data_IF_183890744529
#
_entry.id   IF_183890744529
#
_cell.length_a   1.000
_cell.length_b   1.000
_cell.length_c   1.000
_cell.angle_alpha   90.00
_cell.angle_beta   90.00
_cell.angle_gamma   90.00
#
_symmetry.space_group_name_H-M   'P 1'
#
loop_
_entity.id
_entity.type
_entity.pdbx_description
1 polymer ?
#
# COMPACT_ATOMS: atom_id res chain seq x y z
N UNK A 1 -27.83 -11.57 -0.28
CA UNK A 1 -27.19 -10.94 1.03
C UNK A 1 -26.54 -11.20 2.35
N UNK A 2 -25.46 -11.57 1.37
CA UNK A 2 -24.03 -11.97 1.99
C UNK A 2 -23.37 -10.50 3.33
N UNK A 3 -23.96 -11.25 4.57
CA UNK A 3 -23.49 -10.89 5.54
C UNK A 3 -22.27 -9.87 5.69
N UNK A 4 -22.54 -8.33 6.32
CA UNK A 4 -21.67 -7.57 6.97
C UNK A 4 -20.71 -8.61 7.81
N UNK A 5 -19.58 -8.65 7.49
CA UNK A 5 -18.55 -9.07 8.48
C UNK A 5 -18.12 -8.20 9.40
N UNK A 6 -18.63 -8.32 10.60
CA UNK A 6 -18.41 -7.50 11.89
C UNK A 6 -16.94 -7.42 12.15
N UNK A 7 -16.04 -6.38 11.47
CA UNK A 7 -15.11 -6.05 12.23
C UNK A 7 -15.56 -5.40 13.46
N UNK A 8 -14.86 -5.79 14.69
CA UNK A 8 -14.80 -5.67 15.56
C UNK A 8 -13.04 -4.95 15.90
N UNK A 9 -13.02 -4.04 15.88
CA UNK A 9 -11.81 -3.33 15.78
C UNK A 9 -11.47 -2.50 17.49
N UNK A 10 -11.18 -3.29 18.09
CA UNK A 10 -10.75 -2.21 19.85
C UNK A 10 -9.39 -2.00 19.40
N UNK A 11 -9.36 -0.40 19.50
CA UNK A 11 -7.75 0.34 19.11
C UNK A 11 -7.64 0.46 20.84
N UNK A 12 -6.25 -0.23 21.22
CA UNK A 12 -6.43 0.82 22.63
C UNK A 12 -4.60 1.48 21.97
N UNK A 13 -4.65 2.77 22.21
CA UNK A 13 -3.73 3.67 21.64
C UNK A 13 -2.78 3.70 23.49
N UNK A 14 -1.65 2.94 22.96
CA UNK A 14 -0.85 3.34 23.75
C UNK A 14 0.55 4.62 23.31
N UNK A 15 0.43 6.15 23.80
CA UNK A 15 1.46 7.07 23.57
C UNK A 15 3.01 6.72 24.44
N UNK A 16 3.41 7.23 24.00
CA UNK A 16 4.60 7.35 24.82
C UNK A 16 4.67 9.20 25.55
N UNK A 17 4.70 9.05 26.58
CA UNK A 17 4.93 10.21 27.53
C UNK A 17 6.50 10.54 27.23
N UNK A 18 6.50 11.78 27.05
CA UNK A 18 7.95 12.42 26.68
C UNK A 18 8.85 12.31 28.28
N UNK A 19 10.32 11.83 27.43
CA UNK A 19 11.17 12.35 28.36
C UNK A 19 11.26 13.89 28.82
N UNK A 20 11.70 14.59 29.81
CA UNK A 20 11.55 15.80 30.16
C UNK A 20 12.87 16.85 28.97
N UNK A 21 12.04 17.68 27.99
CA UNK A 21 12.53 18.17 27.35
C UNK A 21 13.07 19.35 27.69
N UNK A 22 13.70 20.03 27.57
CA UNK A 22 13.82 21.34 27.84
C UNK A 22 13.11 22.31 26.78
N UNK A 23 12.34 23.54 27.79
CA UNK A 23 11.64 24.33 26.77
C UNK A 23 12.04 24.78 25.59
N UNK A 24 12.16 24.28 24.82
CA UNK A 24 12.60 24.80 23.39
C UNK A 24 11.22 24.91 22.31
N UNK A 25 10.76 25.68 21.82
CA UNK A 25 9.84 26.60 20.98
C UNK A 25 9.05 24.96 20.11
N UNK A 26 7.87 24.93 20.18
CA UNK A 26 6.63 23.51 19.71
C UNK A 26 6.92 23.74 18.63
N UNK A 27 7.67 23.76 17.45
CA UNK A 27 7.34 23.16 16.28
C UNK A 27 7.87 22.53 15.75
N UNK A 28 8.82 21.32 15.88
CA UNK A 28 9.86 20.61 15.27
C UNK A 28 10.40 19.55 16.21
N UNK A 29 10.27 18.39 15.69
CA UNK A 29 11.00 17.18 16.49
C UNK A 29 12.67 17.61 16.30
N UNK A 30 12.99 18.12 17.83
CA UNK A 30 14.35 18.54 17.80
C UNK A 30 15.28 17.33 17.13
N UNK A 31 16.87 17.44 16.75
CA UNK A 31 17.56 16.68 16.26
C UNK A 31 18.09 15.54 17.16
N UNK A 32 18.27 14.11 16.84
CA UNK A 32 18.33 12.86 17.41
C UNK A 32 16.95 12.67 18.21
N UNK A 33 15.68 13.50 18.49
CA UNK A 33 14.34 13.22 18.80
C UNK A 33 14.10 11.35 17.93
N UNK A 34 13.42 10.66 19.19
CA UNK A 34 12.72 9.62 18.46
C UNK A 34 11.39 9.30 18.98
N UNK A 35 10.03 9.67 18.38
CA UNK A 35 8.87 9.41 18.40
C UNK A 35 8.53 8.09 18.10
N UNK A 36 7.57 7.85 18.50
CA UNK A 36 6.66 6.30 17.88
C UNK A 36 5.65 6.56 18.51
N UNK A 37 5.19 5.42 17.63
CA UNK A 37 3.35 5.14 18.49
C UNK A 37 2.91 3.80 17.36
N UNK A 38 2.36 3.06 18.34
CA UNK A 38 1.83 1.65 18.48
C UNK A 38 0.44 1.57 19.07
N UNK A 39 -0.28 0.51 18.17
CA UNK A 39 -1.54 0.05 18.25
C UNK A 39 -1.94 -1.40 18.21
N UNK A 40 -2.18 -2.50 19.71
CA UNK A 40 -3.11 -3.09 19.22
C UNK A 40 -4.30 -3.29 18.02
N UNK A 41 -4.40 -4.45 17.65
CA UNK A 41 -5.91 -4.70 16.92
C UNK A 41 -6.22 -6.10 16.61
N UNK A 42 -7.78 -6.63 16.22
CA UNK A 42 -8.10 -7.34 16.39
C UNK A 42 -8.93 -7.10 15.31
N UNK A 43 -9.30 -8.33 14.62
CA UNK A 43 -10.35 -8.67 13.32
C UNK A 43 -10.41 -10.10 13.20
N UNK A 44 -12.01 -10.02 12.54
CA UNK A 44 -12.06 -11.36 12.12
C UNK A 44 -12.65 -10.90 11.00
N UNK A 45 -12.29 -11.98 9.47
CA UNK A 45 -12.63 -12.20 8.82
C UNK A 45 -13.10 -13.41 8.01
N UNK A 46 -14.35 -14.54 7.34
CA UNK A 46 -14.28 -15.57 7.35
C UNK A 46 -13.31 -16.55 6.93
N UNK A 47 -11.95 -15.71 6.33
CA UNK A 47 -10.78 -16.52 5.50
C UNK A 47 -10.06 -16.63 7.11
N UNK A 48 -9.82 -15.60 7.69
CA UNK A 48 -9.13 -15.59 8.99
C UNK A 48 -9.46 -15.92 10.18
N UNK A 49 -10.82 -16.21 10.31
CA UNK A 49 -11.47 -16.07 11.80
C UNK A 49 -10.67 -14.81 12.28
N UNK A 50 -10.91 -15.28 13.90
CA UNK A 50 -9.79 -14.41 14.96
C UNK A 50 -8.73 -14.19 14.44
N UNK A 51 -8.42 -13.01 14.21
CA UNK A 51 -6.55 -12.22 14.34
C UNK A 51 -6.21 -11.62 15.25
N UNK A 52 -4.97 -11.44 15.69
CA UNK A 52 -4.44 -10.71 16.85
C UNK A 52 -3.58 -10.03 16.40
N UNK A 53 -3.48 -8.83 16.21
CA UNK A 53 -1.81 -8.30 16.33
C UNK A 53 -1.78 -6.76 16.55
N UNK A 54 -0.26 -6.41 16.28
CA UNK A 54 0.14 -4.84 16.09
C UNK A 54 0.53 -3.98 14.98
N UNK A 55 0.18 -2.92 15.22
CA UNK A 55 1.07 -1.71 14.12
C UNK A 55 1.52 -1.03 15.24
N UNK A 56 2.45 -0.13 14.03
CA UNK A 56 3.25 1.41 14.50
C UNK A 56 4.03 2.00 13.83
N UNK A 57 4.37 2.98 14.53
CA UNK A 57 5.23 3.81 13.21
C UNK A 57 6.21 4.50 14.65
N UNK A 58 7.34 4.24 14.17
CA UNK A 58 8.97 5.36 14.22
C UNK A 58 9.46 5.93 13.54
N UNK A 59 9.47 7.63 14.43
CA UNK A 59 9.59 8.26 13.39
C UNK A 59 10.83 9.47 13.74
N UNK A 60 11.80 9.87 13.20
CA UNK A 60 12.67 10.66 13.50
C UNK A 60 13.70 11.48 12.44
N UNK A 61 14.42 12.54 13.09
CA UNK A 61 15.17 13.05 12.50
C UNK A 61 16.54 13.01 12.49
N UNK A 62 17.06 12.52 11.21
CA UNK A 62 18.53 12.43 10.86
C UNK A 62 19.30 13.86 10.94
N UNK A 63 19.03 14.65 10.21
CA UNK A 63 19.10 15.83 10.33
C UNK A 63 18.83 17.23 11.27
N UNK A 64 19.66 17.96 11.36
CA UNK A 64 19.43 18.94 11.76
C UNK A 64 19.22 20.24 11.55
N UNK A 65 18.26 20.24 10.38
CA UNK A 65 18.24 20.86 9.49
C UNK A 65 16.11 21.37 9.95
N UNK A 66 15.48 22.37 10.31
CA UNK A 66 14.01 22.32 9.96
C UNK A 66 12.89 21.90 9.17
N UNK A 67 13.84 21.53 8.13
CA UNK A 67 12.63 21.33 6.72
C UNK A 67 12.92 19.58 6.32
N UNK A 68 13.95 19.12 6.78
CA UNK A 68 14.06 18.10 6.20
C UNK A 68 12.76 16.89 6.47
N UNK A 69 12.30 16.03 5.90
CA UNK A 69 11.65 15.18 6.11
C UNK A 69 11.72 13.94 7.08
N UNK A 70 10.75 14.00 7.82
CA UNK A 70 10.96 12.58 8.87
C UNK A 70 11.26 11.49 8.00
N UNK A 71 12.48 10.80 8.83
CA UNK A 71 12.69 9.30 8.63
C UNK A 71 11.54 8.39 9.24
N UNK A 72 11.05 7.07 8.91
CA UNK A 72 9.86 6.43 9.27
C UNK A 72 10.04 5.31 9.05
N UNK A 73 9.69 4.20 9.98
CA UNK A 73 9.66 2.31 9.84
C UNK A 73 8.75 2.16 10.80
N UNK A 74 7.37 1.51 9.27
CA UNK A 74 5.88 1.45 10.12
C UNK A 74 6.31 -0.29 10.23
N UNK A 75 5.50 -0.62 11.00
CA UNK A 75 5.90 -2.26 11.51
C UNK A 75 4.37 -2.23 11.40
N UNK A 76 3.83 -3.44 11.14
CA UNK A 76 2.87 -4.53 11.44
C UNK A 76 2.77 -5.81 11.30
N UNK A 77 1.88 -6.44 12.46
CA UNK A 77 2.11 -8.36 12.67
C UNK A 77 1.07 -8.88 13.34
N UNK A 78 0.34 -9.52 12.73
CA UNK A 78 -0.72 -10.21 13.23
C UNK A 78 -0.45 -11.99 12.98
N UNK A 79 -1.29 -12.47 13.87
CA UNK A 79 -1.38 -14.33 14.17
C UNK A 79 -3.03 -14.55 14.06
N UNK A 80 -3.29 -15.65 13.64
CA UNK A 80 -5.11 -15.77 13.51
C UNK A 80 -5.01 -17.18 13.89
N UNK A 81 -6.09 -17.68 14.34
CA UNK A 81 -7.03 -18.72 15.13
C UNK A 81 -6.77 -19.91 14.17
N UNK A 82 -6.44 -19.73 12.96
CA UNK A 82 -6.25 -20.27 12.15
C UNK A 82 -4.99 -20.91 11.51
N UNK A 83 -4.06 -20.33 12.72
CA UNK A 83 -2.64 -20.34 12.12
C UNK A 83 -1.63 -19.88 11.13
N UNK A 84 -2.74 -18.93 10.39
CA UNK A 84 -1.91 -17.76 9.86
C UNK A 84 -1.48 -16.65 10.32
N UNK A 85 -0.13 -16.10 9.87
CA UNK A 85 0.54 -14.82 10.37
C UNK A 85 0.96 -14.25 8.95
N UNK A 86 0.95 -12.57 9.25
CA UNK A 86 1.95 -11.69 8.29
C UNK A 86 2.47 -11.02 9.02
N UNK A 87 3.72 -10.53 8.60
CA UNK A 87 4.96 -9.38 9.40
C UNK A 87 5.33 -8.70 8.30
N UNK A 88 4.97 -7.38 7.90
CA UNK A 88 5.42 -6.40 7.30
C UNK A 88 6.01 -5.20 8.08
N UNK A 89 7.53 -4.93 7.20
CA UNK A 89 8.34 -4.02 8.08
C UNK A 89 8.32 -2.67 6.18
N UNK A 90 8.38 -1.53 6.57
CA UNK A 90 8.33 -0.67 5.66
C UNK A 90 9.49 0.61 6.12
N UNK A 91 10.41 0.41 6.22
CA UNK A 91 11.40 1.76 6.44
C UNK A 91 11.91 2.60 5.12
N UNK A 92 11.38 4.14 5.43
CA UNK A 92 11.65 5.01 4.85
C UNK A 92 13.03 6.25 5.40
N UNK A 93 14.16 6.10 4.92
CA UNK A 93 15.24 6.69 5.55
C UNK A 93 15.45 7.65 4.46
N UNK A 94 15.81 9.01 5.32
CA UNK A 94 15.82 10.27 4.41
C UNK A 94 17.58 10.49 5.18
N UNK A 95 18.18 10.38 4.23
CA UNK A 95 19.73 10.52 4.52
C UNK A 95 20.33 12.18 4.45
N UNK A 96 21.35 13.01 4.98
CA UNK A 96 22.09 13.99 4.16
C UNK A 96 21.01 15.04 3.59
N UNK A 97 20.73 15.68 4.65
CA UNK A 97 19.53 16.86 4.28
C UNK A 97 18.53 16.27 3.34
N UNK A 98 17.50 14.70 3.25
CA UNK A 98 16.97 14.53 1.96
C UNK A 98 17.39 14.50 0.35
N UNK A 99 18.90 14.57 0.38
CA UNK A 99 19.44 14.02 -0.84
C UNK A 99 19.58 12.56 -1.23
N UNK A 100 19.46 11.88 -0.57
CA UNK A 100 19.21 10.40 -0.15
C UNK A 100 17.95 9.80 0.34
N UNK A 101 17.56 8.63 -0.15
CA UNK A 101 16.36 8.16 0.60
C UNK A 101 16.43 6.80 0.41
N UNK A 102 16.11 5.68 0.97
CA UNK A 102 16.34 4.67 1.37
C UNK A 102 14.99 3.94 1.42
N UNK A 103 14.18 3.33 0.95
CA UNK A 103 12.69 2.82 1.32
C UNK A 103 13.07 1.39 0.65
N UNK A 104 12.32 0.56 1.98
CA UNK A 104 12.66 -0.97 1.86
C UNK A 104 11.26 -1.55 2.20
N UNK A 105 10.72 -2.60 1.56
CA UNK A 105 9.74 -3.40 2.18
C UNK A 105 10.35 -4.75 2.56
N UNK A 106 10.13 -5.05 3.56
CA UNK A 106 10.20 -6.34 4.37
C UNK A 106 8.61 -6.73 4.11
N UNK A 107 8.05 -8.03 3.83
CA UNK A 107 7.18 -8.64 4.43
C UNK A 107 7.30 -10.78 4.29
N UNK A 108 6.78 -11.31 5.40
CA UNK A 108 7.01 -12.25 5.48
C UNK A 108 5.39 -13.08 6.19
N UNK A 109 5.03 -13.77 5.13
CA UNK A 109 3.16 -14.56 5.82
C UNK A 109 3.47 -15.49 5.22
N UNK A 110 2.34 -16.09 5.95
CA UNK A 110 1.64 -17.31 5.73
C UNK A 110 0.12 -17.22 5.77
N UNK A 111 -0.71 -16.63 4.67
CA UNK A 111 -1.96 -16.69 4.66
C UNK A 111 -2.91 -17.48 3.58
N UNK A 112 -4.21 -17.47 3.66
CA UNK A 112 -5.07 -17.80 2.33
C UNK A 112 -5.44 -16.85 2.15
N UNK A 113 -4.91 -16.63 0.39
CA UNK A 113 -5.22 -15.57 -0.42
C UNK A 113 -6.25 -16.16 -1.53
N UNK A 114 -6.90 -15.64 -2.23
CA UNK A 114 -8.27 -16.16 -3.78
C UNK A 114 -7.32 -15.68 -5.00
N UNK A 115 -7.70 -16.55 -5.74
CA UNK A 115 -7.35 -16.52 -7.20
C UNK A 115 -8.72 -16.52 -7.90
N UNK A 116 -9.30 -15.93 -8.81
CA UNK A 116 -10.39 -15.92 -9.18
C UNK A 116 -10.08 -16.02 -10.69
N UNK A 117 -8.93 -16.00 -11.27
CA UNK A 117 -8.58 -16.28 -12.71
C UNK A 117 -8.08 -14.77 -12.88
N UNK A 118 -7.71 -14.96 -14.41
CA UNK A 118 -6.86 -13.42 -15.06
C UNK A 118 -8.16 -12.20 -16.05
N UNK A 119 -8.11 -11.36 -15.80
CA UNK A 119 -8.43 -10.47 -16.68
C UNK A 119 -10.01 -9.44 -15.44
N UNK A 120 -10.49 -8.38 -16.54
CA UNK A 120 -11.42 -7.83 -15.90
C UNK A 120 -12.64 -8.29 -15.40
N UNK A 121 -13.17 -9.44 -16.14
CA UNK A 121 -14.61 -9.96 -16.19
C UNK A 121 -14.56 -11.74 -15.44
N UNK A 122 -12.94 -11.65 -14.90
CA UNK A 122 -13.00 -13.24 -14.20
C UNK A 122 -14.15 -13.00 -13.24
N UNK A 123 -14.66 -14.56 -12.86
CA UNK A 123 -16.25 -14.98 -12.66
C UNK A 123 -15.87 -15.31 -10.74
N UNK A 124 -16.62 -14.70 -10.28
CA UNK A 124 -16.71 -15.30 -8.50
C UNK A 124 -17.35 -17.24 -9.00
N UNK A 125 -15.98 -17.55 -8.36
CA UNK A 125 -16.21 -19.12 -8.77
C UNK A 125 -16.12 -19.38 -6.94
N UNK A 126 -16.85 -20.55 -6.34
CA UNK A 126 -16.58 -21.44 -5.35
C UNK A 126 -14.80 -21.91 -5.38
N UNK A 127 -14.83 -21.66 -3.80
CA UNK A 127 -13.91 -22.79 -4.03
C UNK A 127 -12.18 -22.01 -4.81
N UNK A 128 -12.43 -20.56 -4.41
CA UNK A 128 -11.20 -19.88 -4.97
C UNK A 128 -9.69 -19.73 -4.06
N UNK A 129 -9.42 -20.36 -2.74
CA UNK A 129 -8.47 -20.09 -1.86
C UNK A 129 -7.69 -20.93 -2.04
N UNK A 130 -6.43 -20.86 -1.86
CA UNK A 130 -5.24 -21.62 -1.84
C UNK A 130 -4.34 -20.84 -0.62
N UNK A 131 -3.59 -21.78 -0.21
CA UNK A 131 -2.76 -21.40 1.10
C UNK A 131 -1.06 -21.44 0.51
N UNK A 132 -0.30 -20.32 0.82
CA UNK A 132 0.73 -19.24 0.82
C UNK A 132 1.56 -19.03 1.44
N UNK A 133 2.94 -19.13 1.18
CA UNK A 133 3.84 -18.89 2.02
C UNK A 133 4.63 -17.77 1.08
N UNK A 134 4.73 -16.43 1.92
CA UNK A 134 5.57 -15.01 0.47
C UNK A 134 6.26 -14.52 1.78
N UNK A 135 7.75 -14.35 0.95
CA UNK A 135 9.02 -13.31 1.33
C UNK A 135 8.77 -12.79 0.40
N UNK A 136 9.14 -11.12 0.87
CA UNK A 136 9.25 -10.03 0.24
C UNK A 136 10.22 -9.13 0.81
N UNK A 137 10.78 -8.72 -0.46
CA UNK A 137 12.28 -7.98 0.41
C UNK A 137 12.35 -6.88 -1.24
N UNK A 138 11.81 -5.40 -1.16
CA UNK A 138 12.15 -4.45 -2.17
C UNK A 138 12.81 -3.69 -1.53
N UNK A 139 13.71 -3.10 -2.44
CA UNK A 139 15.03 -2.13 -2.35
C UNK A 139 14.78 -0.80 -2.92
N UNK A 140 14.60 0.13 -2.49
CA UNK A 140 14.98 1.41 -3.45
C UNK A 140 16.15 2.38 -2.76
N UNK A 141 16.97 2.97 -3.20
CA UNK A 141 18.00 3.69 -3.27
C UNK A 141 17.91 4.68 -4.27
N UNK A 142 17.76 6.23 -3.84
CA UNK A 142 17.25 7.00 -4.41
C UNK A 142 18.11 8.49 -4.02
N UNK A 143 19.26 9.22 -4.82
CA UNK A 143 19.37 10.25 -4.75
C UNK A 143 18.74 11.31 -5.33
N UNK A 144 19.36 12.28 -4.98
CA UNK A 144 18.68 13.47 -5.83
C UNK A 144 19.70 14.07 -7.07
N UNK A 145 19.18 14.41 -7.77
CA UNK A 145 19.59 14.82 -9.13
C UNK A 145 18.78 15.51 -10.02
N UNK A 146 19.28 16.29 -10.87
CA UNK A 146 18.52 17.43 -11.56
C UNK A 146 18.74 18.63 -11.20
N UNK A 147 17.36 18.38 -10.16
CA UNK A 147 16.76 19.48 -9.22
C UNK A 147 16.55 19.11 -7.95
N UNK A 148 16.17 19.95 -6.50
CA UNK A 148 15.50 19.87 -5.78
C UNK A 148 14.38 18.88 -6.12
N UNK A 149 14.01 18.16 -4.49
CA UNK A 149 13.15 17.55 -4.52
C UNK A 149 12.90 16.05 -5.97
N UNK A 150 13.88 16.44 -6.84
CA UNK A 150 13.72 15.39 -8.32
C UNK A 150 14.76 13.77 -7.51
N UNK A 151 14.48 12.79 -7.18
CA UNK A 151 15.54 12.10 -7.34
C UNK A 151 15.42 10.42 -8.16
N UNK A 152 16.64 9.70 -8.19
CA UNK A 152 16.13 8.25 -8.96
C UNK A 152 17.32 8.02 -8.54
N UNK A 153 17.65 6.70 -8.65
CA UNK A 153 17.98 5.20 -8.33
C UNK A 153 17.50 3.77 -9.06
N UNK A 154 18.86 3.27 -8.16
CA UNK A 154 18.23 1.76 -8.16
C UNK A 154 17.59 1.09 -7.69
N UNK A 155 16.42 0.10 -8.11
CA UNK A 155 15.22 -0.89 -7.35
C UNK A 155 15.61 -2.23 -7.40
N UNK A 156 15.75 -2.90 -6.41
CA UNK A 156 15.82 -4.32 -6.55
C UNK A 156 14.42 -4.83 -5.64
N UNK A 157 13.79 -5.86 -6.15
CA UNK A 157 12.70 -6.62 -6.16
C UNK A 157 13.02 -8.22 -5.97
N UNK A 158 12.77 -8.59 -4.89
CA UNK A 158 12.87 -10.20 -4.96
C UNK A 158 11.64 -10.48 -3.68
N UNK A 159 10.45 -12.07 -4.65
CA UNK A 159 9.77 -12.40 -3.97
C UNK A 159 9.82 -13.97 -3.84
N UNK A 160 10.07 -14.52 -3.03
CA UNK A 160 9.87 -15.72 -2.74
C UNK A 160 8.05 -16.49 -2.77
N UNK A 161 7.71 -17.35 -3.43
CA UNK A 161 6.29 -17.72 -3.07
C UNK A 161 6.30 -19.14 -3.20
N UNK A 162 5.81 -20.02 -2.19
CA UNK A 162 5.58 -21.20 -2.18
C UNK A 162 3.74 -21.49 -2.43
N UNK A 163 3.32 -22.14 -2.89
CA UNK A 163 1.42 -22.53 -3.08
C UNK A 163 1.61 -23.68 -2.29
N UNK A 164 1.31 -23.60 -1.05
CA UNK A 164 1.58 -24.78 0.08
C UNK A 164 0.14 -25.29 0.19
N UNK A 165 -1.03 -24.75 -0.39
CA UNK A 165 -1.91 -25.64 -0.74
C UNK A 165 -2.94 -24.76 -1.51
N UNK A 166 -3.33 -25.66 -2.83
CA UNK A 166 -4.30 -25.15 -3.59
C UNK A 166 -5.35 -25.66 -4.00
N UNK A 167 -5.76 -27.21 -3.18
CA UNK A 167 -6.86 -27.94 -3.17
C UNK A 167 -8.23 -27.63 -3.37
N UNK A 168 -8.81 -27.95 -4.76
CA UNK A 168 -10.35 -27.67 -4.57
C UNK A 168 -10.78 -25.72 -5.34
N UNK A 169 -9.13 -25.19 -5.62
CA UNK A 169 -9.25 -24.34 -6.40
C UNK A 169 -8.73 -24.85 -7.78
N UNK A 170 -9.89 -24.62 -8.41
CA UNK A 170 -9.99 -25.31 -10.03
C UNK A 170 -9.70 -24.75 -11.09
N UNK A 171 -8.53 -24.06 -10.92
CA UNK A 171 -8.02 -22.96 -11.85
C UNK A 171 -6.07 -23.06 -11.76
N UNK A 172 -6.10 -23.34 -10.51
CA UNK A 172 -4.75 -23.18 -9.86
C UNK A 172 -4.56 -24.95 -9.72
N UNK A 173 -5.15 -25.68 -9.40
CA UNK A 173 -5.25 -27.34 -9.53
C UNK A 173 -4.81 -27.81 -10.73
N UNK A 174 -5.23 -27.47 -11.78
CA UNK A 174 -5.21 -27.19 -13.10
C UNK A 174 -3.49 -27.04 -13.83
N UNK A 175 -2.91 -26.86 -12.85
CA UNK A 175 -1.52 -26.29 -13.14
C UNK A 175 -1.15 -25.63 -14.61
N UNK A 176 -2.16 -25.50 -15.33
CA UNK A 176 -1.82 -24.56 -16.50
C UNK A 176 -1.63 -22.59 -16.14
N UNK A 177 -2.27 -22.59 -15.25
CA UNK A 177 -1.99 -21.17 -14.54
C UNK A 177 -0.39 -21.01 -14.24
N UNK A 178 0.53 -20.12 -14.99
CA UNK A 178 2.19 -19.73 -15.06
C UNK A 178 2.07 -19.54 -13.30
N UNK A 179 3.13 -20.18 -12.70
CA UNK A 179 3.56 -19.87 -11.23
C UNK A 179 2.75 -20.32 -10.07
N UNK A 180 1.61 -21.44 -10.82
CA UNK A 180 0.86 -21.87 -9.76
C UNK A 180 0.96 -22.60 -8.85
N UNK A 181 2.48 -22.75 -8.88
CA UNK A 181 2.75 -23.93 -7.75
C UNK A 181 3.92 -23.09 -6.90
N UNK A 182 4.09 -21.64 -7.26
CA UNK A 182 4.81 -20.32 -6.94
C UNK A 182 6.19 -21.02 -7.70
N UNK A 183 7.31 -20.28 -7.14
CA UNK A 183 8.54 -19.66 -7.54
C UNK A 183 9.40 -18.74 -7.09
N UNK A 184 10.10 -18.24 -7.06
CA UNK A 184 11.16 -16.73 -7.44
C UNK A 184 10.79 -15.60 -8.42
N UNK A 185 10.74 -14.08 -7.99
CA UNK A 185 11.05 -13.78 -9.03
C UNK A 185 11.93 -12.26 -8.09
N UNK A 186 12.55 -12.42 -9.12
CA UNK A 186 14.13 -11.20 -9.02
C UNK A 186 14.36 -10.31 -10.10
N UNK A 187 14.37 -9.08 -9.57
CA UNK A 187 13.98 -8.17 -10.64
C UNK A 187 15.19 -6.74 -10.52
N UNK A 188 15.53 -6.19 -11.26
CA UNK A 188 16.72 -5.35 -11.17
C UNK A 188 16.07 -3.82 -11.79
N UNK A 189 15.83 -2.95 -11.34
CA UNK A 189 15.76 -1.88 -12.21
C UNK A 189 16.20 0.15 -12.05
N UNK A 190 15.36 0.48 -12.37
CA UNK A 190 15.52 2.17 -11.86
C UNK A 190 14.35 2.61 -11.31
N UNK A 191 14.03 3.61 -10.82
CA UNK A 191 12.85 4.62 -10.05
C UNK A 191 13.35 5.92 -9.89
N UNK A 192 12.38 6.89 -10.17
CA UNK A 192 12.32 8.33 -10.39
C UNK A 192 11.61 8.78 -9.81
N UNK A 193 11.57 9.57 -8.61
CA UNK A 193 10.28 10.36 -7.92
C UNK A 193 10.80 11.67 -7.56
N UNK A 194 9.76 12.29 -7.89
CA UNK A 194 9.82 13.89 -7.41
C UNK A 194 8.56 14.25 -6.65
N UNK A 195 8.85 14.53 -5.45
CA UNK A 195 8.40 14.78 -4.33
C UNK A 195 7.85 16.25 -3.92
N UNK A 196 7.20 17.01 -3.99
CA UNK A 196 7.02 18.27 -3.43
C UNK A 196 6.12 18.52 -2.80
N UNK A 197 5.78 17.34 -1.88
CA UNK A 197 4.34 17.39 -0.57
C UNK A 197 4.82 18.61 0.31
N UNK A 198 3.55 19.03 0.98
CA UNK A 198 4.52 19.43 2.11
C UNK A 198 4.64 18.70 3.33
N UNK A 199 3.81 17.72 3.42
CA UNK A 199 4.27 16.64 4.38
C UNK A 199 3.91 15.36 3.93
N UNK A 200 4.40 14.48 4.44
CA UNK A 200 4.35 13.13 3.77
C UNK A 200 3.52 12.00 4.06
N UNK A 201 3.01 12.52 5.13
CA UNK A 201 1.77 11.61 5.97
C UNK A 201 0.61 12.13 6.12
N UNK A 202 0.44 13.81 5.82
CA UNK A 202 -0.74 14.29 5.31
C UNK A 202 -0.87 15.56 4.45
N UNK A 203 -0.15 15.13 3.30
CA UNK A 203 -0.31 15.87 2.30
C UNK A 203 -1.16 17.32 2.00
N UNK A 204 -1.02 18.30 2.03
CA UNK A 204 -2.09 19.46 1.37
C UNK A 204 -1.98 19.93 0.64
N UNK A 205 -0.95 20.00 -0.08
CA UNK A 205 -0.08 20.50 -0.85
C UNK A 205 1.36 20.32 -1.90
N UNK A 206 1.29 20.17 -3.04
CA UNK A 206 2.21 19.60 -3.93
C UNK A 206 1.93 18.44 -4.16
N UNK A 207 3.24 17.74 -5.07
CA UNK A 207 2.58 16.20 -5.47
C UNK A 207 3.72 15.09 -5.43
N UNK A 208 3.44 13.91 -4.97
CA UNK A 208 4.56 13.12 -5.55
C UNK A 208 4.16 12.17 -6.77
N UNK A 209 5.43 12.12 -7.46
CA UNK A 209 4.99 11.23 -8.87
C UNK A 209 6.21 10.22 -8.79
N UNK A 210 6.21 8.96 -9.29
CA UNK A 210 7.34 8.28 -9.15
C UNK A 210 6.65 7.32 -10.44
N UNK A 211 8.09 7.00 -10.99
CA UNK A 211 8.05 6.16 -12.35
C UNK A 211 9.26 4.92 -12.27
N UNK A 212 9.19 4.09 -12.08
CA UNK A 212 9.60 2.51 -11.82
C UNK A 212 10.02 1.87 -13.26
N UNK A 213 11.05 1.01 -13.38
CA UNK A 213 10.65 0.08 -14.75
C UNK A 213 11.77 -0.91 -13.85
N UNK A 214 11.51 -2.43 -14.04
CA UNK A 214 11.99 -3.68 -13.12
C UNK A 214 12.02 -4.47 -14.31
N UNK A 215 13.28 -5.16 -14.72
CA UNK A 215 13.42 -6.86 -15.01
C UNK A 215 13.53 -7.67 -14.54
N UNK A 216 12.91 -8.30 -14.56
CA UNK A 216 13.32 -9.81 -13.79
C UNK A 216 13.57 -10.84 -14.67
N UNK A 217 14.92 -11.80 -14.34
CA UNK A 217 14.99 -12.29 -15.24
C UNK A 217 15.76 -13.67 -14.46
N UNK A 218 16.26 -14.63 -15.30
CA UNK A 218 16.61 -15.85 -14.69
C UNK A 218 18.04 -15.48 -14.64
N UNK A 219 18.59 -14.58 -15.07
CA UNK A 219 20.38 -14.35 -14.48
C UNK A 219 20.47 -13.54 -13.45
N UNK A 220 19.12 -12.82 -12.82
CA UNK A 220 18.86 -12.31 -11.48
C UNK A 220 18.65 -13.69 -10.94
N UNK A 221 18.25 -14.69 -10.56
CA UNK A 221 17.72 -15.37 -9.76
C UNK A 221 16.30 -15.73 -9.91
N UNK A 222 15.38 -15.32 -11.41
CA UNK A 222 14.57 -15.43 -11.36
C UNK A 222 14.06 -16.43 -11.87
N UNK A 223 12.71 -17.16 -11.82
CA UNK A 223 12.11 -18.20 -12.61
C UNK A 223 11.43 -17.90 -13.20
N UNK A 224 11.06 -16.65 -13.70
CA UNK A 224 10.56 -16.24 -14.68
C UNK A 224 11.14 -14.93 -15.56
N UNK A 225 10.56 -14.91 -16.89
CA UNK A 225 11.15 -13.33 -17.70
C UNK A 225 10.09 -12.30 -18.03
N UNK A 226 10.24 -11.27 -17.36
CA UNK A 226 9.06 -10.22 -17.74
C UNK A 226 9.97 -8.88 -17.18
N UNK A 227 9.32 -8.03 -17.73
CA UNK A 227 9.73 -6.45 -16.85
C UNK A 227 8.01 -5.73 -16.43
N UNK A 228 7.94 -5.06 -15.22
CA UNK A 228 7.38 -4.00 -14.87
C UNK A 228 7.02 -2.89 -14.72
N UNK A 229 6.28 -1.75 -15.58
CA UNK A 229 6.48 -1.24 -15.87
C UNK A 229 5.24 -0.24 -14.25
N UNK A 230 5.99 0.64 -13.77
CA UNK A 230 5.01 1.73 -12.37
C UNK A 230 4.55 2.91 -12.39
N UNK A 231 3.54 3.58 -12.69
CA UNK A 231 3.46 5.25 -12.14
C UNK A 231 2.64 4.93 -11.43
N UNK A 232 2.87 5.84 -10.58
CA UNK A 232 2.11 6.44 -9.43
C UNK A 232 2.17 7.91 -8.78
N UNK A 233 1.04 8.48 -8.87
CA UNK A 233 1.18 10.29 -9.92
C UNK A 233 -0.01 10.58 -8.75
N UNK A 234 0.48 11.78 -7.61
CA UNK A 234 -0.79 11.99 -6.86
C UNK A 234 -0.18 13.50 -6.87
N UNK A 235 -1.40 14.32 -6.54
CA UNK A 235 -1.50 15.62 -6.79
C UNK A 235 -2.23 16.26 -5.65
N UNK A 236 -1.87 17.10 -4.48
CA UNK A 236 -2.60 17.97 -3.70
C UNK A 236 -3.10 19.28 -3.49
N UNK A 237 -4.17 19.82 -3.20
CA UNK A 237 -4.54 20.89 -3.62
C UNK A 237 -5.32 21.03 -2.39
N UNK A 238 -4.80 22.08 -1.73
CA UNK A 238 -5.92 23.13 -0.30
C UNK A 238 -6.65 23.68 -1.69
N UNK A 239 -7.98 23.51 -1.29
CA UNK A 239 -9.23 24.44 -1.75
C UNK A 239 -9.53 25.53 -1.09
N UNK A 240 -9.38 25.20 0.33
CA UNK A 240 -10.07 26.07 1.45
C UNK A 240 -9.44 25.90 2.89
N UNK A 241 -8.93 26.83 3.82
CA UNK A 241 -8.30 26.50 5.13
C UNK A 241 -8.77 25.11 5.23
N UNK A 242 -7.52 24.10 5.28
CA UNK A 242 -8.05 22.66 6.09
C UNK A 242 -8.82 21.86 4.97
N UNK A 243 -8.95 22.43 3.99
CA UNK A 243 -9.89 21.29 2.45
C UNK A 243 -9.23 20.97 1.33
N UNK A 244 -9.03 19.54 1.59
CA UNK A 244 -8.12 18.96 0.24
C UNK A 244 -8.56 18.47 -0.31
N UNK A 245 -7.82 18.42 -1.29
CA UNK A 245 -8.59 17.85 -2.60
C UNK A 245 -7.24 17.08 -3.59
N UNK A 246 -7.49 15.70 -2.99
CA UNK A 246 -6.04 14.80 -3.91
C UNK A 246 -6.63 13.96 -4.84
N UNK A 247 -5.77 13.59 -5.43
CA UNK A 247 -5.40 12.71 -7.05
C UNK A 247 -4.65 11.85 -7.22
N UNK A 248 -4.90 10.87 -7.58
CA UNK A 248 -4.07 9.53 -8.07
C UNK A 248 -4.51 9.33 -9.06
N UNK A 249 -3.48 9.34 -9.88
CA UNK A 249 -3.31 8.07 -11.60
C UNK A 249 -2.17 7.05 -10.66
N UNK A 250 -3.05 5.84 -10.79
CA UNK A 250 -2.13 4.61 -10.90
C UNK A 250 -2.03 3.85 -11.87
N UNK A 251 -0.85 3.62 -12.15
CA UNK A 251 -1.01 2.52 -13.75
C UNK A 251 0.04 1.50 -13.59
N UNK A 252 0.03 0.27 -13.82
CA UNK A 252 0.87 -0.52 -13.58
C UNK A 252 1.01 -1.83 -15.11
N UNK A 253 2.35 -1.74 -15.97
CA UNK A 253 1.84 -2.60 -16.97
C UNK A 253 3.29 -3.34 -17.25
N UNK A 254 2.58 -5.15 -17.05
CA UNK A 254 3.58 -6.13 -17.29
C UNK A 254 3.81 -6.37 -18.87
N UNK A 255 4.91 -6.37 -19.30
CA UNK A 255 5.47 -7.37 -20.52
C UNK A 255 5.96 -8.62 -20.43
N UNK A 256 5.96 -9.75 -20.79
CA UNK A 256 6.38 -11.03 -21.21
C UNK A 256 5.61 -12.25 -20.40
N UNK A 257 6.20 -13.05 -19.28
CA UNK A 257 5.68 -14.04 -18.51
C UNK A 257 5.49 -13.51 -17.27
N UNK A 258 4.69 -13.14 -16.40
CA UNK A 258 4.88 -12.78 -15.01
C UNK A 258 4.10 -13.95 -14.67
N UNK A 259 4.04 -14.49 -13.58
CA UNK A 259 3.62 -15.60 -12.73
C UNK A 259 2.11 -15.00 -12.35
N UNK A 260 1.21 -15.53 -12.00
CA UNK A 260 -0.34 -15.12 -10.94
C UNK A 260 -0.54 -14.08 -10.27
N UNK A 261 0.73 -14.60 -9.34
CA UNK A 261 0.49 -13.82 -8.08
C UNK A 261 1.66 -12.37 -8.38
N UNK A 262 2.28 -12.32 -9.47
CA UNK A 262 3.21 -10.81 -9.54
C UNK A 262 2.34 -9.77 -10.36
N UNK A 263 1.13 -10.71 -11.54
CA UNK A 263 -0.30 -10.19 -11.91
C UNK A 263 -0.50 -8.77 -11.83
N UNK A 264 -0.63 -7.46 -11.67
CA UNK A 264 -1.25 -6.22 -11.67
C UNK A 264 -2.48 -6.79 -11.08
N UNK A 265 -3.00 -6.16 -9.76
CA UNK A 265 -3.70 -6.47 -8.63
C UNK A 265 -4.68 -5.17 -8.63
N UNK A 266 -5.81 -5.47 -8.97
CA UNK A 266 -6.84 -4.40 -8.53
C UNK A 266 -7.44 -4.77 -7.37
N UNK A 267 -7.84 -3.27 -6.66
CA UNK A 267 -8.42 -3.36 -5.30
C UNK A 267 -7.25 -3.34 -3.87
N UNK A 268 -7.91 -3.16 -2.49
CA UNK A 268 -6.83 -2.56 -1.23
C UNK A 268 -7.58 -1.52 -0.81
N UNK A 269 -6.95 -1.43 -0.05
CA UNK A 269 -6.68 -0.11 1.15
C UNK A 269 -6.43 1.02 0.66
N UNK A 270 -5.77 1.11 -0.40
CA UNK A 270 -4.73 2.65 -1.00
C UNK A 270 -5.43 2.77 -2.22
N UNK A 271 -5.71 2.24 -3.09
CA UNK A 271 -6.44 2.46 -4.96
C UNK A 271 -7.72 1.21 -4.80
N UNK A 272 -8.33 2.20 -5.40
CA UNK A 272 -9.70 1.28 -5.37
C UNK A 272 -10.10 0.35 -4.46
N UNK A 273 -10.68 0.88 -3.68
CA UNK A 273 -10.76 1.04 -1.80
C UNK A 273 -12.89 0.13 -2.57
N UNK A 274 -13.14 -0.86 -1.60
CA UNK A 274 -14.35 -1.27 -1.85
C UNK A 274 -13.79 -2.52 -2.88
N UNK A 275 -12.65 -2.81 -3.45
CA UNK A 275 -12.53 -4.54 -3.65
C UNK A 275 -11.58 -4.83 -3.32
N UNK A 276 -12.12 -6.72 -3.39
CA UNK A 276 -10.45 -7.04 -2.58
C UNK A 276 -9.41 -7.11 -3.07
N UNK A 277 -8.28 -7.04 -2.87
CA UNK A 277 -7.14 -6.84 -3.19
C UNK A 277 -6.64 -8.19 -3.98
N UNK A 278 -6.67 -7.78 -5.59
CA UNK A 278 -6.55 -9.38 -6.70
C UNK A 278 -7.75 -9.82 -6.99
N UNK A 279 -9.23 -9.57 -6.61
CA UNK A 279 -10.75 -9.72 -7.20
C UNK A 279 -9.98 -9.99 -8.58
N UNK A 280 -9.36 -8.91 -9.50
CA UNK A 280 -9.60 -8.57 -10.71
C UNK A 280 -7.74 -8.33 -10.77
N UNK A 281 -7.01 -9.10 -11.97
CA UNK A 281 -5.86 -9.21 -12.17
C UNK A 281 -5.25 -9.35 -13.65
N UNK A 282 -4.48 -8.58 -14.05
CA UNK A 282 -3.90 -8.62 -15.67
C UNK A 282 -2.48 -8.66 -15.39
N UNK A 283 -2.03 -8.21 -16.86
CA UNK A 283 -1.05 -7.80 -17.18
C UNK A 283 -1.03 -6.40 -17.26
N UNK A 284 -1.79 -5.37 -17.13
CA UNK A 284 -1.94 -3.94 -16.86
C UNK A 284 -2.94 -3.54 -15.87
N UNK A 285 -3.26 -2.88 -15.20
CA UNK A 285 -4.14 -2.27 -14.07
C UNK A 285 -3.67 -0.95 -14.14
N UNK A 286 -5.00 -0.13 -14.77
CA UNK A 286 -4.95 1.36 -14.41
C UNK A 286 -6.23 1.72 -13.02
N UNK A 287 -5.86 2.84 -12.77
CA UNK A 287 -6.71 3.25 -11.88
C UNK A 287 -6.64 5.10 -11.84
N UNK A 288 -7.98 5.94 -11.24
CA UNK A 288 -7.76 7.24 -11.41
C UNK A 288 -8.59 7.33 -10.60
N UNK A 289 -8.14 8.07 -9.00
CA UNK A 289 -9.30 8.24 -8.02
C UNK A 289 -9.02 9.86 -7.07
N UNK A 290 -9.86 10.58 -6.42
CA UNK A 290 -9.68 11.77 -5.82
C UNK A 290 -10.49 11.22 -4.75
N UNK A 291 -9.90 12.17 -3.01
CA UNK A 291 -10.23 12.51 -2.14
C UNK A 291 -10.41 13.32 -1.76
N UNK A 292 -11.26 13.97 -1.39
CA UNK A 292 -11.99 15.22 -0.49
C UNK A 292 -12.00 15.15 0.91
N UNK A 293 -10.94 16.05 1.38
CA UNK A 293 -10.51 15.56 3.25
C UNK A 293 -11.06 17.13 3.70
N UNK A 294 -11.90 16.64 4.59
CA UNK A 294 -12.59 17.84 5.58
C UNK A 294 -12.29 17.66 6.90
N UNK A 295 -11.81 18.96 7.42
CA UNK A 295 -11.94 18.67 9.39
C UNK A 295 -13.40 18.74 9.59
N UNK A 296 -13.77 18.03 10.53
CA UNK A 296 -15.42 17.97 11.11
C UNK A 296 -15.51 18.96 12.25
N UNK A 297 -14.32 18.18 13.57
CA UNK A 297 -14.65 19.14 15.01
C UNK A 297 -13.17 18.47 15.63
N UNK A 298 -12.67 19.43 16.57
CA UNK A 298 -11.57 19.03 17.17
C UNK A 298 -10.35 17.91 16.56
N UNK A 299 -9.89 16.72 16.68
CA UNK A 299 -9.09 15.93 15.83
C UNK A 299 -9.56 15.14 15.02
N UNK A 300 -10.97 15.11 14.74
CA UNK A 300 -11.90 14.48 13.89
C UNK A 300 -11.83 15.25 12.41
N UNK A 301 -11.32 14.17 11.62
CA UNK A 301 -11.61 14.87 9.83
C UNK A 301 -12.79 13.55 9.57
N UNK A 302 -13.13 13.96 8.17
CA UNK A 302 -13.77 13.29 7.40
C UNK A 302 -13.36 13.24 5.77
N UNK A 303 -13.53 12.38 4.91
CA UNK A 303 -12.95 12.04 3.52
C UNK A 303 -14.10 11.39 2.50
N UNK A 304 -14.42 11.88 1.73
CA UNK A 304 -15.18 11.02 1.06
C UNK A 304 -14.33 10.77 -0.52
N UNK A 305 -14.57 9.77 -1.36
CA UNK A 305 -13.16 9.59 -2.03
C UNK A 305 -14.57 8.67 -3.29
N UNK A 306 -13.96 8.95 -4.47
CA UNK A 306 -14.39 7.95 -5.63
C UNK A 306 -13.56 7.60 -6.53
N UNK A 307 -13.05 6.74 -7.38
CA UNK A 307 -12.49 6.27 -8.50
C UNK A 307 -12.54 5.06 -9.20
N UNK A 308 -12.46 5.29 -10.44
CA UNK A 308 -12.51 4.58 -11.50
C UNK A 308 -11.04 4.02 -12.22
N UNK A 309 -11.68 2.14 -12.45
CA UNK A 309 -10.09 1.56 -12.79
C UNK A 309 -10.45 0.16 -12.99
N UNK A 310 -9.32 -0.26 -14.18
CA UNK A 310 -9.73 -1.59 -14.25
C UNK A 310 -8.46 -2.24 -15.16
N UNK A 311 -7.98 -4.07 -14.81
CA UNK A 311 -7.21 -4.54 -15.58
C UNK A 311 -7.99 -5.17 -16.88
N UNK A 312 -6.74 -5.21 -17.75
CA UNK A 312 -6.57 -5.91 -18.98
C UNK A 312 -5.69 -6.22 -19.11
N UNK A 313 -5.43 -7.26 -20.02
CA UNK A 313 -4.62 -8.15 -20.81
C UNK A 313 -3.27 -7.39 -21.73
N UNK A 314 -4.16 -5.99 -22.53
CA UNK A 314 -3.54 -5.26 -23.61
C UNK A 314 -4.23 -4.01 -23.41
N UNK A 315 -3.67 -3.16 -23.95
CA UNK A 315 -4.14 -1.50 -24.04
C UNK A 315 -5.26 -1.30 -25.19
N UNK A 316 -5.08 -2.44 -26.39
CA UNK A 316 -6.03 -2.68 -27.30
C UNK A 316 -7.54 -3.30 -26.54
N UNK A 317 -7.59 -4.00 -25.02
CA UNK A 317 -8.38 -4.65 -24.80
C UNK A 317 -8.79 -3.81 -23.38
N UNK A 318 -8.26 -2.86 -23.85
CA UNK A 318 -9.06 -1.50 -22.79
C UNK A 318 -10.51 -1.15 -23.06
N UNK A 319 -11.67 -1.33 -22.44
CA UNK A 319 -12.61 -1.72 -22.72
C UNK A 319 -13.80 -0.42 -21.25
N UNK A 320 -14.31 0.36 -22.10
CA UNK A 320 -15.10 1.41 -21.02
C UNK A 320 -16.28 0.74 -20.49
N UNK A 321 -17.00 -0.13 -21.15
CA UNK A 321 -18.05 -0.90 -20.52
C UNK A 321 -17.76 -1.76 -19.04
N UNK A 322 -16.14 -2.72 -18.90
CA UNK A 322 -16.13 -3.22 -17.89
C UNK A 322 -14.76 -2.48 -16.41
N UNK A 323 -15.18 -1.13 -17.35
CA UNK A 323 -14.39 0.00 -15.79
C UNK A 323 -15.05 0.05 -14.57
N UNK A 324 -14.17 -0.59 -13.71
CA UNK A 324 -15.19 -0.71 -12.34
C UNK A 324 -15.35 0.60 -11.21
N UNK A 325 -16.17 1.32 -10.92
CA UNK A 325 -16.19 2.01 -9.74
C UNK A 325 -15.83 1.64 -8.33
N UNK A 326 -15.17 3.04 -8.38
CA UNK A 326 -14.81 2.57 -6.40
C UNK A 326 -15.23 4.01 -5.72
N UNK A 327 -16.57 3.88 -5.12
CA UNK A 327 -16.46 5.18 -4.25
C UNK A 327 -16.90 4.35 -2.66
N UNK A 328 -16.58 5.67 -1.86
CA UNK A 328 -16.78 5.66 -0.20
C UNK A 328 -16.59 6.96 0.54
N UNK A 329 -16.64 6.59 1.95
CA UNK A 329 -16.28 7.37 3.23
C UNK A 329 -15.40 6.89 4.16
N UNK A 330 -14.87 7.65 4.68
CA UNK A 330 -14.32 7.61 6.06
C UNK A 330 -13.69 8.54 7.24
N UNK A 331 -13.32 7.91 8.19
CA UNK A 331 -13.17 9.16 9.20
C UNK A 331 -11.52 9.14 9.54
N UNK A 332 -11.14 10.07 10.12
CA UNK A 332 -9.86 10.90 10.49
C UNK A 332 -9.65 10.75 11.71
N UNK A 333 -8.27 10.62 12.03
CA UNK A 333 -8.32 10.62 14.08
C UNK A 333 -7.10 11.44 14.20
N UNK A 334 -6.84 12.25 14.43
CA UNK A 334 -5.16 13.04 14.19
C UNK A 334 -4.83 12.44 15.92
N UNK A 335 -4.12 11.50 15.82
CA UNK A 335 -3.02 10.95 16.97
C UNK A 335 -1.61 11.90 16.76
N UNK A 336 -1.28 12.07 16.27
CA UNK A 336 -0.42 13.13 16.50
C UNK A 336 0.14 14.66 15.65
N UNK A 337 -0.62 15.87 16.55
CA UNK A 337 -0.93 17.38 15.69
C UNK A 337 0.67 17.73 14.53
N UNK A 338 1.84 17.52 15.36
CA UNK A 338 2.96 18.18 14.39
C UNK A 338 2.98 17.12 13.24
N UNK A 339 3.22 15.97 13.34
CA UNK A 339 3.73 15.17 12.49
C UNK A 339 2.52 15.20 11.60
N UNK A 340 0.83 15.31 11.86
CA UNK A 340 -0.35 15.06 11.20
C UNK A 340 -1.11 13.68 10.92
N UNK A 341 -0.21 12.83 11.85
CA UNK A 341 -0.22 11.39 11.81
C UNK A 341 -1.61 10.90 12.45
N UNK A 342 -2.51 10.65 11.40
CA UNK A 342 -3.73 9.89 11.05
C UNK A 342 -4.11 8.59 11.53
N UNK A 343 -5.08 8.20 12.44
CA UNK A 343 -5.99 7.08 12.34
C UNK A 343 -7.20 6.86 11.65
N UNK A 344 -6.85 5.94 10.29
CA UNK A 344 -7.80 5.83 9.46
C UNK A 344 -8.67 4.73 9.20
N UNK A 345 -10.36 5.26 9.40
CA UNK A 345 -11.36 4.21 9.20
C UNK A 345 -11.90 4.53 7.58
N UNK A 346 -11.94 3.89 6.64
CA UNK A 346 -12.46 3.73 5.60
C UNK A 346 -13.60 2.76 4.95
N UNK A 347 -15.17 3.01 4.60
CA UNK A 347 -15.84 1.93 3.83
C UNK A 347 -16.00 1.84 2.47
N UNK A 348 -15.70 1.53 2.00
CA UNK A 348 -15.36 0.91 0.45
C UNK A 348 -16.63 0.59 0.01
N UNK A 349 -17.28 0.63 -1.29
CA UNK A 349 -17.87 0.40 -2.06
C UNK A 349 -17.34 0.03 -3.91
N UNK A 350 -17.37 -1.38 -3.72
CA UNK A 350 -17.31 -1.17 -5.55
C UNK A 350 -18.42 -1.94 -6.56
N UNK A 351 -18.26 -2.36 -7.50
CA UNK A 351 -19.41 -3.38 -8.05
C UNK A 351 -19.47 -4.35 -7.37
N UNK A 352 -20.60 -4.34 -6.88
CA UNK A 352 -21.57 -5.65 -6.27
C UNK A 352 -20.62 -6.16 -4.73
N UNK A 353 -19.42 -5.32 -3.94
CA UNK A 353 -18.51 -5.52 -3.34
C UNK A 353 -18.42 -4.74 -2.13
N UNK A 354 -17.69 -4.42 -1.33
CA UNK A 354 -17.70 -3.54 -0.38
C UNK A 354 -16.46 -4.09 0.59
N UNK A 355 -15.93 -2.57 1.27
CA UNK A 355 -14.97 -3.33 2.49
C UNK A 355 -14.69 -2.14 3.19
N UNK A 356 -14.23 -2.32 4.17
CA UNK A 356 -13.94 -1.82 5.56
C UNK A 356 -12.35 -1.67 5.80
N UNK A 357 -11.48 -0.68 5.93
CA UNK A 357 -10.38 -0.65 6.27
C UNK A 357 -9.66 0.20 7.10
N UNK A 358 -8.60 -0.46 8.16
CA UNK A 358 -8.26 0.27 8.85
C UNK A 358 -6.44 0.79 8.75
N UNK A 359 -6.14 1.84 9.28
CA UNK A 359 -5.01 2.00 8.77
C UNK A 359 -4.01 3.18 9.17
N UNK A 360 -3.03 3.61 9.43
CA UNK A 360 -2.18 5.14 9.85
C UNK A 360 -1.94 5.50 8.72
N UNK A 361 -2.04 6.97 8.35
CA UNK A 361 -1.76 7.85 7.20
C UNK A 361 -2.90 7.98 6.24
N UNK A 362 -3.03 8.46 5.55
CA UNK A 362 -3.58 8.47 4.27
C UNK A 362 -3.58 7.54 3.13
N UNK A 363 -4.62 7.59 2.46
CA UNK A 363 -5.01 6.26 1.24
C UNK A 363 -3.46 6.74 0.42
N UNK A 364 -3.86 7.88 0.08
CA UNK A 364 -2.37 8.15 -0.75
C UNK A 364 -1.81 9.56 -0.95
#
# INVERSE_FOLDING_TARGET
MKILAAICCLIFAVQSQNFPQEETNHDTIGVGGVNWFAYPFIFFTPETDWAFGAGGILYFNLSDQLKSKPSNITASGYYTVNKQFDLTVLPEIYLNQDKFLLSTKFNYSEIYDFFYGIGSTSPDIANNQYFQRNFILNVKFQAEALKKNFKLGPIYELRSMDVLNKEGNPLLDSNEVLGSNGGITSGLGFIASYDTRDNIFYPSNGGFHQFSITYYSKALGSDFDYSKYLLDSRTYLSLFPNHILAYQAYIMIEFGYPPFYELALLGGDKVMRGYLYGRYRDRIYYAFQAEYRLPIIWRFGFVVFGGLGDVASKVSKIEISTIKPSYGFGVRFRIDELQKLDLRVDVGFGRDTNGIYFSVNQAF
#
